data_IF_090723556471
#
_entry.id   IF_090723556471
#
_cell.length_a   1.000
_cell.length_b   1.000
_cell.length_c   1.000
_cell.angle_alpha   90.00
_cell.angle_beta   90.00
_cell.angle_gamma   90.00
#
_symmetry.space_group_name_H-M   'P 1'
#
loop_
_entity.id
_entity.type
_entity.pdbx_description
1 polymer ?
#
# COMPACT_ATOMS: atom_id res chain seq x y z
N UNK A 1 -19.07 58.70 -25.85
CA UNK A 1 -18.28 57.90 -26.45
C UNK A 1 -17.60 57.12 -25.41
N UNK A 2 -17.09 57.30 -24.48
CA UNK A 2 -16.22 56.44 -23.22
C UNK A 2 -17.16 55.46 -22.76
N UNK A 3 -18.44 55.86 -22.35
CA UNK A 3 -19.46 54.92 -21.84
C UNK A 3 -19.65 53.67 -22.57
N UNK A 4 -20.37 54.11 -24.25
CA UNK A 4 -20.41 53.06 -25.05
C UNK A 4 -19.57 52.13 -25.29
N UNK A 5 -17.98 52.44 -24.85
CA UNK A 5 -16.90 51.79 -25.22
C UNK A 5 -16.74 50.56 -24.15
N UNK A 6 -17.26 51.21 -22.72
CA UNK A 6 -17.24 50.58 -21.74
C UNK A 6 -17.98 48.91 -21.33
N UNK A 7 -19.67 49.55 -21.96
CA UNK A 7 -20.56 48.82 -22.45
C UNK A 7 -20.40 47.67 -23.17
N UNK A 8 -19.52 47.98 -24.58
CA UNK A 8 -19.16 46.76 -25.72
C UNK A 8 -18.28 46.20 -24.90
N UNK A 9 -17.28 46.60 -24.33
CA UNK A 9 -16.08 46.12 -23.33
C UNK A 9 -16.76 44.78 -22.73
N UNK A 10 -17.77 45.35 -21.49
CA UNK A 10 -18.46 44.46 -20.49
C UNK A 10 -19.19 43.23 -21.49
N UNK A 11 -19.92 43.77 -22.46
CA UNK A 11 -20.50 42.72 -23.60
C UNK A 11 -19.61 41.22 -23.90
N UNK A 12 -18.09 41.72 -24.35
CA UNK A 12 -17.68 41.16 -24.90
C UNK A 12 -16.99 40.45 -23.72
N UNK A 13 -16.53 40.64 -22.54
CA UNK A 13 -16.50 39.64 -21.59
C UNK A 13 -17.44 38.48 -21.09
N UNK A 14 -19.09 38.76 -21.39
CA UNK A 14 -19.91 37.65 -21.09
C UNK A 14 -19.80 36.68 -21.95
N UNK A 15 -19.20 36.73 -23.41
CA UNK A 15 -19.16 36.09 -24.48
C UNK A 15 -18.17 34.87 -23.43
N UNK A 16 -17.34 34.88 -23.33
CA UNK A 16 -16.89 33.41 -22.96
C UNK A 16 -17.66 32.52 -21.64
N UNK A 17 -18.76 32.42 -22.26
CA UNK A 17 -19.51 31.69 -20.93
C UNK A 17 -18.87 30.03 -21.40
N UNK A 18 -17.93 29.48 -20.51
CA UNK A 18 -17.17 28.02 -20.47
C UNK A 18 -18.42 27.14 -20.78
N UNK A 19 -18.81 26.62 -21.95
CA UNK A 19 -19.62 25.74 -22.24
C UNK A 19 -18.70 24.50 -21.28
N UNK A 20 -19.29 23.92 -19.98
CA UNK A 20 -19.61 23.22 -19.36
C UNK A 20 -20.14 21.86 -20.11
N UNK A 21 -19.45 20.75 -20.76
CA UNK A 21 -19.43 19.94 -21.52
C UNK A 21 -20.17 19.27 -20.03
N UNK A 22 -21.48 18.26 -20.83
CA UNK A 22 -22.13 17.50 -19.62
C UNK A 22 -21.83 16.43 -19.59
N UNK A 23 -20.93 15.68 -18.77
CA UNK A 23 -20.39 14.30 -18.07
C UNK A 23 -21.86 13.65 -17.83
N UNK A 24 -22.05 12.59 -17.98
CA UNK A 24 -22.88 11.13 -17.88
C UNK A 24 -21.74 10.49 -16.83
N UNK A 25 -22.76 9.89 -16.16
CA UNK A 25 -22.77 8.86 -15.07
C UNK A 25 -22.44 7.07 -15.50
N UNK A 26 -21.53 7.35 -15.44
CA UNK A 26 -21.20 5.69 -16.02
C UNK A 26 -21.04 4.49 -15.33
N UNK A 27 -21.58 3.46 -14.95
CA UNK A 27 -21.39 2.43 -14.07
C UNK A 27 -20.60 1.31 -14.88
N UNK A 28 -19.71 0.85 -14.09
CA UNK A 28 -19.01 0.20 -14.72
C UNK A 28 -18.37 -1.01 -13.17
N UNK A 29 -18.34 -2.33 -14.04
CA UNK A 29 -17.39 -3.44 -13.63
C UNK A 29 -15.92 -3.75 -13.47
N UNK A 30 -14.97 -4.29 -12.90
CA UNK A 30 -14.07 -4.35 -12.89
C UNK A 30 -13.53 -6.08 -12.55
N UNK A 31 -13.17 -6.84 -13.59
CA UNK A 31 -13.18 -8.23 -12.73
C UNK A 31 -11.72 -8.84 -13.49
N UNK A 32 -11.18 -9.86 -12.81
CA UNK A 32 -10.20 -10.58 -12.77
C UNK A 32 -10.44 -12.14 -13.19
N UNK A 33 -10.21 -12.80 -14.53
CA UNK A 33 -10.58 -14.38 -14.18
C UNK A 33 -12.29 -14.49 -13.38
N UNK A 34 -13.01 -13.65 -14.16
CA UNK A 34 -14.38 -13.56 -13.56
C UNK A 34 -14.57 -13.15 -12.20
N UNK A 35 -13.59 -13.15 -11.34
CA UNK A 35 -13.75 -12.11 -9.82
C UNK A 35 -13.70 -11.11 -9.91
N UNK A 36 -14.59 -10.54 -8.89
CA UNK A 36 -14.69 -8.87 -8.94
C UNK A 36 -13.56 -8.75 -7.90
N UNK A 37 -13.13 -7.46 -8.69
CA UNK A 37 -11.69 -6.60 -8.52
C UNK A 37 -11.96 -5.70 -6.94
N UNK A 38 -11.72 -5.84 -5.87
CA UNK A 38 -12.27 -5.10 -4.89
C UNK A 38 -11.29 -3.74 -4.91
N UNK A 39 -11.13 -2.52 -4.08
CA UNK A 39 -10.19 -1.24 -3.89
C UNK A 39 -9.58 -1.48 -4.74
N UNK A 40 -10.13 -1.20 -6.43
CA UNK A 40 -9.27 -0.66 -7.24
C UNK A 40 -9.73 0.90 -7.25
N UNK A 41 -8.39 1.63 -7.98
CA UNK A 41 -8.50 2.96 -7.99
C UNK A 41 -9.19 2.90 -9.35
N UNK A 42 -9.96 3.58 -9.91
CA UNK A 42 -10.52 3.91 -10.95
C UNK A 42 -10.30 5.40 -11.15
N UNK A 43 -9.35 6.14 -12.26
CA UNK A 43 -9.34 7.51 -12.83
C UNK A 43 -9.95 7.53 -13.98
N UNK A 44 -10.45 9.05 -14.16
CA UNK A 44 -10.54 9.65 -15.42
C UNK A 44 -9.91 10.50 -15.61
N UNK A 45 -8.56 10.03 -16.79
CA UNK A 45 -7.17 10.88 -16.52
C UNK A 45 -7.74 12.40 -17.45
N UNK A 46 -8.48 12.48 -18.32
CA UNK A 46 -9.33 13.43 -19.00
C UNK A 46 -10.23 14.62 -18.16
N UNK A 47 -10.79 14.06 -17.26
CA UNK A 47 -11.45 14.85 -16.22
C UNK A 47 -11.34 14.66 -14.90
N UNK A 48 -9.81 14.09 -14.39
CA UNK A 48 -9.47 14.47 -13.40
C UNK A 48 -10.45 14.08 -12.01
N UNK A 49 -11.37 13.03 -12.37
CA UNK A 49 -12.29 12.55 -11.05
C UNK A 49 -11.37 11.04 -11.23
N UNK A 50 -11.92 10.38 -9.34
CA UNK A 50 -11.32 9.33 -9.21
C UNK A 50 -12.79 8.71 -8.18
N UNK A 51 -12.55 7.16 -8.33
CA UNK A 51 -13.32 6.18 -8.10
C UNK A 51 -13.23 5.19 -7.49
N UNK A 52 -13.03 4.16 -6.54
CA UNK A 52 -12.73 2.93 -6.19
C UNK A 52 -14.06 1.95 -6.38
N UNK A 53 -13.74 0.75 -6.69
CA UNK A 53 -13.78 -0.21 -6.72
C UNK A 53 -14.70 -0.70 -5.64
N UNK A 54 -16.25 -1.04 -5.00
CA UNK A 54 -16.82 -1.66 -4.31
C UNK A 54 -16.62 -2.76 -3.71
N UNK A 55 -17.13 -3.60 -2.88
CA UNK A 55 -17.00 -5.01 -2.50
C UNK A 55 -17.29 -6.08 -3.68
N UNK A 56 -18.26 -6.00 -4.79
CA UNK A 56 -18.86 -6.71 -6.05
C UNK A 56 -18.06 -6.43 -7.01
N UNK A 57 -16.82 -5.53 -7.19
CA UNK A 57 -16.08 -4.64 -8.03
C UNK A 57 -16.67 -3.78 -8.83
N UNK A 58 -17.99 -3.41 -8.52
CA UNK A 58 -18.43 -2.22 -9.09
C UNK A 58 -17.89 -0.59 -8.86
N UNK A 59 -18.30 0.10 -9.56
CA UNK A 59 -17.61 1.55 -9.83
C UNK A 59 -18.67 2.39 -10.35
N UNK A 60 -18.87 3.41 -10.13
CA UNK A 60 -19.41 4.90 -10.62
C UNK A 60 -18.76 6.05 -11.12
N UNK A 61 -18.41 6.49 -12.21
CA UNK A 61 -17.76 7.67 -12.21
C UNK A 61 -18.25 8.37 -13.67
N UNK A 62 -17.93 9.58 -13.48
CA UNK A 62 -18.72 11.15 -14.49
C UNK A 62 -17.76 10.97 -15.26
N UNK A 63 -18.40 10.68 -16.66
CA UNK A 63 -17.22 10.36 -18.12
C UNK A 63 -17.96 11.20 -19.11
N UNK A 64 -17.44 11.13 -20.49
CA UNK A 64 -17.65 11.90 -21.51
C UNK A 64 -17.26 10.87 -22.66
N UNK A 65 -17.33 10.79 -23.97
CA UNK A 65 -16.94 10.07 -25.10
C UNK A 65 -15.95 10.77 -25.18
N UNK A 66 -14.60 9.56 -25.56
CA UNK A 66 -13.34 9.95 -25.76
C UNK A 66 -12.24 10.09 -23.93
N UNK A 67 -12.73 10.15 -23.48
CA UNK A 67 -12.28 9.90 -21.95
C UNK A 67 -11.28 9.03 -21.72
N UNK A 68 -10.32 8.86 -20.74
CA UNK A 68 -9.30 8.00 -20.71
C UNK A 68 -9.26 7.34 -19.16
N UNK A 69 -10.13 6.28 -18.94
CA UNK A 69 -9.93 5.49 -17.64
C UNK A 69 -8.97 4.78 -17.42
N UNK A 70 -8.77 5.25 -16.59
CA UNK A 70 -7.29 4.25 -16.05
C UNK A 70 -7.61 3.05 -14.55
N UNK A 71 -7.20 1.83 -14.65
CA UNK A 71 -7.82 1.10 -13.67
C UNK A 71 -6.50 1.10 -12.99
N UNK A 72 -6.49 1.24 -11.59
CA UNK A 72 -4.74 0.67 -11.12
C UNK A 72 -5.42 0.33 -10.17
N UNK A 73 -4.29 -1.17 -9.05
CA UNK A 73 -4.52 -1.59 -7.84
C UNK A 73 -3.06 -2.26 -7.57
N UNK A 74 -2.75 -2.85 -6.39
CA UNK A 74 -1.66 -3.04 -6.13
C UNK A 74 -1.29 -4.43 -6.73
N UNK A 75 -2.40 -5.42 -7.18
CA UNK A 75 -2.18 -6.46 -7.64
C UNK A 75 -2.71 -7.08 -9.05
N UNK A 76 -2.85 -6.13 -9.70
CA UNK A 76 -3.39 -5.96 -11.22
C UNK A 76 -2.16 -5.16 -11.81
N UNK A 77 -2.32 -5.56 -13.35
CA UNK A 77 -1.09 -4.33 -14.17
C UNK A 77 -1.96 -3.56 -14.05
N UNK A 78 -1.86 -1.84 -14.46
CA UNK A 78 -2.43 -0.91 -14.80
C UNK A 78 -3.26 -1.21 -15.90
N UNK A 79 -4.21 -0.98 -16.13
CA UNK A 79 -4.94 -0.93 -17.79
C UNK A 79 -5.74 0.50 -18.28
N UNK A 80 -5.60 1.22 -19.53
CA UNK A 80 -6.12 1.93 -19.92
C UNK A 80 -7.83 1.80 -20.75
N UNK A 81 -8.39 2.44 -21.06
CA UNK A 81 -9.42 2.45 -21.46
C UNK A 81 -10.27 3.36 -22.11
N UNK A 82 -10.65 3.89 -23.44
CA UNK A 82 -11.39 4.56 -24.09
C UNK A 82 -12.07 4.68 -24.20
N UNK A 83 -13.32 5.71 -23.70
CA UNK A 83 -15.24 5.58 -23.50
C UNK A 83 -15.41 5.59 -24.93
N UNK A 84 -16.34 4.57 -24.94
CA UNK A 84 -16.95 4.69 -26.28
C UNK A 84 -18.37 5.33 -26.36
N UNK A 85 -18.89 5.44 -27.23
CA UNK A 85 -20.52 5.83 -27.75
C UNK A 85 -21.14 4.99 -27.11
N UNK A 86 -20.71 3.77 -27.20
CA UNK A 86 -21.86 2.53 -26.82
C UNK A 86 -22.05 2.75 -25.44
N UNK A 87 -20.77 2.67 -24.63
CA UNK A 87 -20.52 2.84 -23.26
C UNK A 87 -21.41 3.98 -22.85
N UNK A 88 -21.64 4.80 -22.86
CA UNK A 88 -22.22 5.70 -22.78
C UNK A 88 -23.49 5.22 -23.14
N UNK A 89 -24.10 5.15 -24.27
CA UNK A 89 -25.57 4.55 -24.53
C UNK A 89 -25.94 3.71 -23.57
N UNK A 90 -25.22 2.18 -23.09
CA UNK A 90 -25.57 1.38 -22.30
C UNK A 90 -25.34 1.70 -21.31
N UNK A 91 -24.97 2.82 -20.60
CA UNK A 91 -24.54 3.47 -19.39
C UNK A 91 -23.70 2.25 -18.34
N UNK A 92 -22.90 1.56 -18.70
CA UNK A 92 -22.49 0.09 -18.38
C UNK A 92 -21.47 -0.14 -19.17
N UNK A 93 -20.15 -0.80 -18.29
CA UNK A 93 -19.01 -1.32 -18.57
C UNK A 93 -18.38 -2.25 -18.04
N UNK A 94 -17.78 -3.13 -18.75
CA UNK A 94 -16.97 -3.94 -18.24
C UNK A 94 -15.54 -4.16 -18.25
N UNK A 95 -14.92 -4.42 -17.55
CA UNK A 95 -13.46 -4.52 -17.31
C UNK A 95 -12.52 -5.36 -17.18
N UNK A 96 -12.03 -6.14 -17.90
CA UNK A 96 -11.18 -7.37 -17.45
C UNK A 96 -9.35 -6.21 -17.01
N UNK A 97 -8.95 -6.99 -15.92
CA UNK A 97 -7.05 -7.10 -15.74
C UNK A 97 -6.78 -7.95 -15.73
N UNK A 98 -5.56 -8.02 -15.68
CA UNK A 98 -4.18 -9.09 -15.58
C UNK A 98 -3.56 -8.82 -14.77
N UNK A 99 -3.30 -10.21 -13.94
CA UNK A 99 -2.40 -10.19 -13.00
C UNK A 99 -0.98 -9.24 -13.06
N UNK A 100 -0.58 -8.73 -12.18
CA UNK A 100 1.16 -8.43 -11.69
C UNK A 100 2.00 -9.06 -11.41
N UNK A 101 2.35 -9.67 -12.14
CA UNK A 101 3.60 -10.27 -11.90
C UNK A 101 4.76 -10.11 -11.72
N UNK A 102 5.21 -9.92 -10.58
CA UNK A 102 6.46 -9.42 -10.52
C UNK A 102 7.65 -10.60 -10.63
N UNK A 103 8.42 -10.63 -11.62
CA UNK A 103 10.06 -11.31 -11.38
C UNK A 103 11.06 -10.96 -10.40
N UNK A 104 11.08 -11.51 -9.58
CA UNK A 104 12.32 -11.05 -8.05
C UNK A 104 13.29 -12.16 -9.14
N UNK A 105 14.47 -11.04 -9.52
CA UNK A 105 15.71 -11.65 -10.01
C UNK A 105 15.93 -12.53 -8.86
N UNK A 106 16.81 -13.73 -9.31
CA UNK A 106 17.48 -14.29 -8.14
C UNK A 106 18.73 -14.09 -7.39
N UNK A 107 18.88 -14.32 -6.03
CA UNK A 107 20.09 -13.65 -5.53
C UNK A 107 20.56 -14.63 -5.25
N UNK A 108 21.76 -15.13 -6.84
CA UNK A 108 22.37 -15.93 -6.51
C UNK A 108 24.05 -15.71 -5.11
N UNK A 109 23.84 -15.86 -4.19
CA UNK A 109 24.75 -16.16 -3.21
C UNK A 109 26.40 -16.60 -3.39
N UNK A 110 26.88 -16.24 -4.26
CA UNK A 110 28.20 -17.23 -4.68
C UNK A 110 28.99 -17.02 -3.57
N UNK A 111 30.36 -17.72 -3.36
CA UNK A 111 31.11 -18.15 -2.45
C UNK A 111 32.21 -16.94 -2.17
N UNK A 112 32.24 -16.18 -2.76
CA UNK A 112 33.19 -14.84 -3.40
C UNK A 112 31.99 -13.20 -2.72
N UNK A 113 30.88 -13.57 -2.38
CA UNK A 113 29.84 -12.78 -1.42
C UNK A 113 30.08 -13.13 0.02
N UNK A 114 30.39 -14.37 0.20
CA UNK A 114 30.67 -14.50 1.77
C UNK A 114 31.58 -13.89 2.29
N UNK A 115 33.00 -14.32 1.51
CA UNK A 115 34.13 -14.20 1.58
C UNK A 115 34.15 -12.12 2.07
N UNK A 116 33.63 -11.57 1.30
CA UNK A 116 33.77 -10.40 1.15
C UNK A 116 32.23 -9.37 2.71
N UNK A 117 31.59 -10.79 3.00
CA UNK A 117 30.77 -10.52 4.08
C UNK A 117 31.38 -10.91 4.81
N UNK A 118 32.45 -11.47 5.22
CA UNK A 118 32.86 -12.25 6.41
C UNK A 118 33.78 -11.23 6.48
N UNK A 119 34.73 -10.70 5.75
CA UNK A 119 35.51 -9.59 6.20
C UNK A 119 34.93 -8.32 6.53
N UNK A 120 34.32 -8.04 6.10
CA UNK A 120 33.36 -6.84 6.10
C UNK A 120 33.27 -6.92 7.81
N UNK A 121 32.46 -8.37 8.42
CA UNK A 121 31.96 -7.99 9.90
C UNK A 121 33.71 -8.37 10.57
N UNK A 122 34.78 -8.50 10.26
CA UNK A 122 35.91 -8.24 11.47
C UNK A 122 35.97 -6.59 11.18
N UNK A 123 36.14 -5.93 10.87
CA UNK A 123 36.57 -4.84 10.83
C UNK A 123 35.05 -3.74 11.67
N UNK A 124 34.08 -3.99 11.23
CA UNK A 124 32.64 -3.23 11.43
C UNK A 124 32.41 -3.60 12.64
N UNK A 125 32.59 -4.92 13.52
CA UNK A 125 33.04 -5.46 15.13
C UNK A 125 33.72 -4.76 16.03
N UNK A 126 34.29 -3.73 16.16
CA UNK A 126 34.65 -3.20 17.13
C UNK A 126 33.81 -3.59 18.46
N UNK A 127 34.86 -4.48 18.72
CA UNK A 127 34.08 -5.25 20.34
C UNK A 127 33.63 -4.05 21.31
N UNK A 128 32.72 -3.65 21.30
CA UNK A 128 32.08 -3.02 22.26
C UNK A 128 31.95 -3.87 23.99
N UNK A 129 33.39 -3.00 24.11
CA UNK A 129 33.82 -3.61 25.53
C UNK A 129 32.53 -3.34 26.45
N UNK A 130 32.07 -3.89 26.60
CA UNK A 130 30.49 -3.60 27.68
C UNK A 130 31.49 -3.67 28.71
N UNK A 131 31.92 -2.27 29.36
CA UNK A 131 32.09 -1.79 30.61
C UNK A 131 30.97 -2.23 31.45
N UNK A 132 31.23 -3.30 32.27
CA UNK A 132 30.69 -3.53 33.58
C UNK A 132 29.39 -2.51 34.03
N UNK A 133 28.85 -2.15 32.71
CA UNK A 133 27.33 -1.45 33.22
C UNK A 133 26.61 -2.09 34.67
N UNK A 134 27.06 -1.03 35.90
CA UNK A 134 26.57 -1.39 37.06
C UNK A 134 24.86 -0.97 36.96
N UNK A 135 24.40 -0.82 36.22
CA UNK A 135 23.13 -0.72 35.75
C UNK A 135 22.21 -1.73 35.75
N UNK A 136 23.16 -2.88 34.89
CA UNK A 136 22.36 -4.42 34.43
C UNK A 136 23.21 -5.42 36.03
N UNK A 137 23.04 -5.15 36.85
CA UNK A 137 22.61 -6.12 37.94
C UNK A 137 21.32 -6.51 37.21
N UNK A 138 20.92 -7.51 36.53
CA UNK A 138 19.84 -8.26 36.81
C UNK A 138 19.93 -8.72 37.80
N UNK A 139 19.54 -8.67 38.96
CA UNK A 139 19.73 -9.36 40.28
C UNK A 139 18.24 -10.38 40.32
N UNK A 140 18.61 -11.39 39.57
CA UNK A 140 17.49 -12.69 39.78
C UNK A 140 17.23 -12.83 40.96
N UNK A 141 15.92 -12.39 41.19
CA UNK A 141 15.37 -12.45 42.51
C UNK A 141 14.96 -13.65 42.65
N UNK A 142 14.87 -14.85 41.91
CA UNK A 142 14.63 -15.98 41.91
C UNK A 142 16.26 -16.74 42.14
N UNK A 143 16.97 -16.19 42.08
CA UNK A 143 18.22 -17.30 42.49
C UNK A 143 18.98 -16.83 43.21
N UNK A 144 18.53 -15.95 44.31
CA UNK A 144 19.68 -15.83 45.20
C UNK A 144 19.88 -16.39 46.57
N UNK A 145 21.43 -16.88 46.06
CA UNK A 145 22.35 -17.99 46.52
C UNK A 145 21.94 -19.25 46.79
N UNK A 146 21.93 -20.18 45.27
CA UNK A 146 21.19 -20.64 44.80
C UNK A 146 20.33 -22.04 45.62
N UNK A 147 19.02 -21.09 46.09
CA UNK A 147 17.85 -21.39 46.64
C UNK A 147 16.64 -20.58 45.41
N UNK A 148 16.10 -21.76 45.42
CA UNK A 148 14.98 -21.20 44.18
C UNK A 148 13.72 -21.08 44.95
N UNK A 149 13.45 -19.56 45.12
CA UNK A 149 12.17 -18.95 46.30
C UNK A 149 11.24 -19.78 45.80
N UNK A 150 10.67 -20.30 44.56
CA UNK A 150 8.86 -21.27 44.61
C UNK A 150 9.32 -22.30 44.03
N UNK A 151 10.30 -23.06 44.45
CA UNK A 151 10.74 -24.46 43.48
C UNK A 151 10.95 -25.25 45.14
N UNK A 152 11.21 -26.94 45.12
CA UNK A 152 11.29 -27.99 45.95
C UNK A 152 12.99 -27.69 46.32
N UNK A 153 13.31 -27.34 47.44
CA UNK A 153 14.36 -27.58 47.97
C UNK A 153 15.05 -28.92 48.02
N UNK A 154 15.25 -29.20 47.28
CA UNK A 154 16.03 -30.89 47.07
C UNK A 154 16.61 -31.32 48.37
N UNK A 155 17.65 -30.07 48.80
CA UNK A 155 18.67 -29.99 50.27
C UNK A 155 17.90 -30.52 51.18
N UNK A 156 16.91 -29.17 51.50
CA UNK A 156 16.19 -29.44 52.74
C UNK A 156 15.26 -30.93 52.73
N UNK A 157 14.83 -31.54 51.16
CA UNK A 157 13.99 -32.58 51.03
C UNK A 157 15.34 -34.09 51.82
N UNK A 158 16.32 -34.00 51.12
CA UNK A 158 17.24 -35.12 51.11
C UNK A 158 17.81 -34.82 52.80
N UNK A 159 17.69 -33.86 53.28
CA UNK A 159 17.88 -33.44 54.93
C UNK A 159 16.31 -34.36 55.71
N UNK A 160 15.39 -34.14 55.39
CA UNK A 160 14.44 -34.63 56.09
C UNK A 160 14.17 -36.28 55.81
N UNK A 161 14.35 -36.69 54.66
CA UNK A 161 14.71 -38.05 54.58
C UNK A 161 15.65 -38.47 55.40
N UNK A 162 16.49 -37.78 55.53
CA UNK A 162 18.15 -38.77 56.24
C UNK A 162 18.15 -38.24 57.68
N UNK A 163 17.23 -37.51 58.27
CA UNK A 163 16.67 -37.61 59.89
C UNK A 163 16.08 -38.34 60.29
N UNK A 164 15.27 -39.52 59.24
CA UNK A 164 14.37 -40.74 59.62
C UNK A 164 14.96 -42.10 59.72
#
# INVERSE_FOLDING_TARGET
MKSFFSLLFCLFFLSFSFTQEERVLLRGKLLYRNNNVVSANVINNSAQLNTITNGDGEFEIFVKINDELIFSSVQYKIKSVIISKEDIKNNRIVVEVNEKVNFLDEVVIGPENQEKFLDLKEEEFKRVDYLNDKSTKIDNEIIREGKLYNGVNFVNLAKFVSNR
#
